data_IF_502573088321
#
_entry.id   IF_502573088321
#
_cell.length_a   1.000
_cell.length_b   1.000
_cell.length_c   1.000
_cell.angle_alpha   90.00
_cell.angle_beta   90.00
_cell.angle_gamma   90.00
#
_symmetry.space_group_name_H-M   'P 1'
#
loop_
_entity.id
_entity.type
_entity.pdbx_description
1 polymer ?
#
# COMPACT_ATOMS: atom_id res chain seq x y z
N UNK A 1 -1.23 -5.86 5.81
CA UNK A 1 -1.16 -5.93 4.68
C UNK A 1 -0.69 -4.82 3.57
N UNK A 2 -0.51 -3.43 3.86
CA UNK A 2 0.17 -2.85 3.90
C UNK A 2 1.77 -3.11 3.05
N UNK A 3 2.59 -3.91 2.97
CA UNK A 3 3.40 -4.20 2.37
C UNK A 3 3.11 -4.60 1.09
N UNK A 4 2.22 -5.21 1.00
CA UNK A 4 1.72 -5.20 -0.17
C UNK A 4 1.36 -4.65 -1.31
N UNK A 5 0.26 -3.76 -0.52
CA UNK A 5 -0.35 -2.70 -0.87
C UNK A 5 0.95 -1.67 -1.62
N UNK A 6 2.15 -1.28 -0.75
CA UNK A 6 2.96 -0.28 -0.85
C UNK A 6 3.82 -1.37 -2.07
N UNK A 7 4.27 -2.28 -2.02
CA UNK A 7 5.20 -3.37 -3.16
C UNK A 7 4.43 -3.13 -4.53
N UNK A 8 2.97 -3.15 -4.91
CA UNK A 8 2.14 -2.67 -5.91
C UNK A 8 2.42 -1.62 -6.72
N UNK A 9 1.81 -0.11 -5.94
CA UNK A 9 2.25 0.92 -5.97
C UNK A 9 3.37 1.09 -6.67
N UNK A 10 5.31 0.65 -5.85
CA UNK A 10 6.28 1.05 -6.06
C UNK A 10 6.27 0.34 -7.62
N UNK A 11 5.92 -0.94 -7.90
CA UNK A 11 6.09 -1.11 -9.12
C UNK A 11 5.71 -0.87 -10.25
N UNK A 12 4.41 0.06 -9.84
CA UNK A 12 3.78 1.06 -11.21
C UNK A 12 4.99 2.27 -11.21
N UNK A 13 5.39 2.68 -9.93
CA UNK A 13 6.16 3.79 -10.14
C UNK A 13 7.45 3.59 -10.74
N UNK A 14 7.80 2.01 -10.47
CA UNK A 14 8.94 1.77 -11.31
C UNK A 14 8.58 1.54 -12.91
N UNK A 15 7.43 0.96 -13.03
CA UNK A 15 7.01 0.47 -14.38
C UNK A 15 6.93 2.05 -15.42
N UNK A 16 6.59 2.79 -14.29
CA UNK A 16 6.22 4.40 -15.09
C UNK A 16 7.63 5.17 -15.71
N UNK A 17 8.49 5.10 -14.50
CA UNK A 17 9.68 5.05 -14.89
C UNK A 17 10.32 4.51 -15.97
N UNK A 18 10.57 3.48 -16.20
CA UNK A 18 11.03 2.86 -17.34
C UNK A 18 10.12 3.33 -18.42
N UNK A 19 8.98 3.08 -18.34
CA UNK A 19 7.94 3.16 -19.59
C UNK A 19 8.72 4.52 -20.18
N UNK A 20 8.50 5.69 -19.60
CA UNK A 20 8.68 7.37 -19.64
C UNK A 20 10.26 7.08 -20.46
N UNK A 21 11.25 6.89 -19.64
CA UNK A 21 12.95 6.98 -19.93
C UNK A 21 12.82 6.27 -21.31
N UNK A 22 12.80 5.08 -21.62
CA UNK A 22 12.63 3.74 -22.58
C UNK A 22 12.03 4.60 -24.38
N UNK A 23 11.12 5.76 -23.97
CA UNK A 23 10.46 6.33 -24.83
C UNK A 23 9.27 5.00 -24.99
N UNK A 24 8.71 4.42 -24.52
CA UNK A 24 7.71 3.75 -24.54
C UNK A 24 6.83 4.59 -25.24
N UNK A 25 5.42 3.46 -26.19
CA UNK A 25 4.29 4.49 -26.82
C UNK A 25 3.39 4.96 -25.53
N UNK A 26 3.46 5.89 -25.56
CA UNK A 26 2.05 6.93 -24.89
C UNK A 26 1.17 6.21 -24.01
N UNK A 27 0.63 5.39 -24.52
CA UNK A 27 -0.39 4.58 -23.97
C UNK A 27 0.12 3.56 -23.28
N UNK A 28 1.37 3.11 -23.35
CA UNK A 28 1.99 2.30 -21.67
C UNK A 28 2.17 3.25 -20.22
N UNK A 29 2.60 4.47 -21.02
CA UNK A 29 2.91 5.29 -19.85
C UNK A 29 1.81 5.82 -19.11
N UNK A 30 0.35 5.84 -19.74
CA UNK A 30 -1.00 6.08 -19.39
C UNK A 30 -1.36 5.23 -18.30
N UNK A 31 -1.39 4.01 -18.54
CA UNK A 31 -1.88 2.92 -17.67
C UNK A 31 -0.85 2.81 -16.84
N UNK A 32 0.53 2.95 -16.64
CA UNK A 32 1.65 2.76 -15.79
C UNK A 32 1.05 4.08 -14.54
N UNK A 33 1.06 5.41 -15.30
CA UNK A 33 0.49 6.39 -14.68
C UNK A 33 -0.73 6.26 -13.68
N UNK A 34 -1.77 5.74 -14.43
CA UNK A 34 -3.27 5.49 -13.97
C UNK A 34 -3.14 4.30 -13.16
N UNK A 35 -2.44 3.11 -12.74
CA UNK A 35 -2.16 1.97 -12.17
C UNK A 35 -1.25 3.05 -10.80
N UNK A 36 -0.88 3.88 -11.11
CA UNK A 36 0.14 4.56 -9.70
C UNK A 36 -0.81 5.16 -9.17
N UNK A 37 -1.80 6.11 -9.69
CA UNK A 37 -2.96 7.14 -8.96
C UNK A 37 -3.65 5.81 -8.48
N UNK A 38 -4.35 5.10 -9.36
CA UNK A 38 -5.21 3.76 -8.36
C UNK A 38 -4.58 3.23 -7.25
N UNK A 39 -3.53 2.90 -7.53
CA UNK A 39 -2.82 2.37 -6.08
C UNK A 39 -2.50 3.21 -4.78
N UNK A 40 -3.13 4.39 -5.04
CA UNK A 40 -2.91 5.59 -3.63
C UNK A 40 -4.43 5.18 -2.57
N UNK A 41 -5.44 5.26 -3.45
CA UNK A 41 -6.63 4.44 -2.60
C UNK A 41 -6.73 3.31 -1.93
N UNK A 42 -6.21 2.37 -2.47
CA UNK A 42 -5.53 1.03 -2.17
C UNK A 42 -4.93 0.73 -0.91
N UNK A 43 -3.80 1.47 -1.19
CA UNK A 43 -3.01 2.16 -0.25
C UNK A 43 -3.73 2.52 1.36
N UNK A 44 -4.30 3.51 1.17
CA UNK A 44 -5.28 4.71 1.94
C UNK A 44 -5.65 3.28 2.63
N UNK A 45 -7.03 2.39 1.97
CA UNK A 45 -7.79 1.60 2.44
C UNK A 45 -7.01 0.51 3.37
N UNK A 46 -5.64 0.04 3.03
CA UNK A 46 -4.72 -0.93 3.66
C UNK A 46 -4.36 0.45 5.41
N UNK A 47 -4.15 1.08 5.22
CA UNK A 47 -3.35 2.01 6.30
C UNK A 47 -4.31 2.16 7.37
N UNK A 48 -5.91 2.37 7.02
CA UNK A 48 -6.78 2.31 7.70
C UNK A 48 -7.27 1.01 8.18
N UNK A 49 -7.46 0.17 7.32
CA UNK A 49 -7.50 -1.21 7.80
C UNK A 49 -6.36 -1.62 9.04
N UNK A 50 -5.11 -1.59 8.91
CA UNK A 50 -3.62 -2.16 9.74
C UNK A 50 -3.88 -1.31 10.89
N UNK A 51 -4.27 0.10 10.78
CA UNK A 51 -4.88 0.47 11.85
C UNK A 51 -5.32 -0.09 13.14
N UNK A 52 -6.64 -0.02 12.85
CA UNK A 52 -7.75 -1.52 13.61
C UNK A 52 -7.09 -2.25 14.06
N UNK A 53 -6.44 -2.79 13.11
CA UNK A 53 -5.66 -4.19 13.69
C UNK A 53 -4.53 -4.21 14.71
N UNK A 54 -3.91 -3.12 14.34
CA UNK A 54 -2.67 -2.81 15.76
C UNK A 54 -3.60 -2.36 17.11
N UNK A 55 -5.11 -1.86 16.81
CA UNK A 55 -5.54 -1.81 18.31
C UNK A 55 -6.08 -2.89 19.17
N UNK A 56 -6.05 -4.14 18.08
CA UNK A 56 -7.29 -5.29 18.39
C UNK A 56 -5.95 -6.16 18.74
N UNK A 57 -4.82 -6.12 18.59
CA UNK A 57 -3.88 -7.23 19.25
C UNK A 57 -3.46 -6.82 20.95
N UNK A 58 -3.81 -5.51 20.90
CA UNK A 58 -3.46 -4.73 22.18
C UNK A 58 -4.35 -5.30 22.91
N UNK A 59 -6.38 -5.86 23.05
CA UNK A 59 -6.84 -5.75 23.93
C UNK A 59 -6.96 -7.63 24.17
N UNK A 60 -6.24 -8.16 23.08
CA UNK A 60 -6.33 -9.96 23.18
C UNK A 60 -5.52 -10.33 24.33
N UNK A 61 -4.49 -9.55 24.77
CA UNK A 61 -4.28 -9.59 26.22
C UNK A 61 -4.19 -9.44 27.35
N UNK A 62 -5.80 -9.63 27.88
CA UNK A 62 -6.25 -9.52 29.11
C UNK A 62 -5.38 -9.87 30.09
N UNK A 63 -4.13 -11.10 30.10
CA UNK A 63 -4.01 -11.87 31.10
C UNK A 63 -2.59 -10.73 32.22
N UNK A 64 -3.07 -9.38 32.10
CA UNK A 64 -1.84 -8.69 32.93
C UNK A 64 -2.85 -7.58 33.84
N UNK A 65 -3.29 -7.57 34.89
CA UNK A 65 -3.96 -7.27 36.04
C UNK A 65 -3.12 -7.94 37.09
N UNK A 66 -1.98 -7.97 37.51
CA UNK A 66 -1.39 -7.99 39.12
C UNK A 66 -2.08 -7.28 39.94
N UNK A 67 -3.18 -7.59 40.57
CA UNK A 67 -3.89 -6.59 41.78
C UNK A 67 -2.56 -6.77 42.65
N UNK A 68 -2.34 -5.70 43.58
CA UNK A 68 -1.74 -5.31 44.58
C UNK A 68 -2.29 -5.65 45.79
#
# INVERSE_FOLDING_TARGET
MLPFALAGVAAFAVALLVTWLAGAPDHWVEITFAGLIWGIPGTLTMVVHDRGRKHRRVLTHPEFTVTG
#
